data_IF_994896117822
#
_entry.id   IF_994896117822
#
_cell.length_a   1.000
_cell.length_b   1.000
_cell.length_c   1.000
_cell.angle_alpha   90.00
_cell.angle_beta   90.00
_cell.angle_gamma   90.00
#
_symmetry.space_group_name_H-M   'P 1'
#
loop_
_entity.id
_entity.type
_entity.pdbx_description
1 polymer ?
#
# COMPACT_ATOMS: atom_id res chain seq x y z
N UNK A 1 18.30 -3.26 5.80
CA UNK A 1 16.91 -2.91 6.03
C UNK A 1 16.52 -3.10 4.31
N UNK A 2 15.81 -3.70 3.80
CA UNK A 2 15.29 -4.33 2.63
C UNK A 2 14.53 -3.10 2.17
N UNK A 3 14.95 -2.90 0.31
CA UNK A 3 14.68 -1.81 -0.44
C UNK A 3 13.22 -2.04 0.12
N UNK A 4 12.61 -3.00 -0.08
CA UNK A 4 11.29 -3.01 -0.50
C UNK A 4 10.38 -3.10 0.93
N UNK A 5 10.94 -2.98 1.73
CA UNK A 5 10.33 -2.72 3.37
C UNK A 5 10.60 -1.42 3.12
N UNK A 6 11.38 -0.43 2.84
CA UNK A 6 11.43 1.28 2.96
C UNK A 6 10.70 1.70 1.90
N UNK A 7 10.29 0.59 0.75
CA UNK A 7 9.63 1.35 -0.21
C UNK A 7 7.73 1.13 0.41
N UNK A 8 7.62 -0.05 0.56
CA UNK A 8 6.30 -0.09 0.95
C UNK A 8 5.82 0.43 2.29
N UNK A 9 6.73 1.12 3.36
CA UNK A 9 7.20 2.09 4.53
C UNK A 9 6.58 3.23 3.84
N UNK A 10 7.30 3.65 3.02
CA UNK A 10 7.09 4.91 2.32
C UNK A 10 5.63 5.63 1.65
N UNK A 11 5.12 4.13 0.90
CA UNK A 11 3.78 4.14 0.28
C UNK A 11 2.42 4.05 1.29
N UNK A 12 2.55 3.55 2.87
CA UNK A 12 1.69 3.09 3.43
C UNK A 12 1.77 4.86 4.16
N UNK A 13 3.11 5.49 4.71
CA UNK A 13 2.98 6.94 5.25
C UNK A 13 2.35 8.06 3.57
N UNK A 14 2.53 7.76 2.58
CA UNK A 14 1.49 8.50 1.96
C UNK A 14 0.32 8.35 1.78
N UNK A 15 0.01 7.34 2.07
CA UNK A 15 -1.57 6.92 1.92
C UNK A 15 -2.06 7.53 3.32
N UNK A 16 -1.90 7.57 4.15
CA UNK A 16 -2.30 7.77 6.00
C UNK A 16 -1.95 9.62 5.82
N UNK A 17 -1.23 9.82 4.97
CA UNK A 17 -1.14 11.65 4.83
C UNK A 17 -2.22 12.21 4.00
N UNK A 18 -2.50 11.35 2.70
CA UNK A 18 -3.61 11.62 1.99
C UNK A 18 -5.03 11.75 2.46
N UNK A 19 -5.24 10.49 3.52
CA UNK A 19 -6.36 10.09 4.12
C UNK A 19 -6.59 11.52 5.10
N UNK A 20 -5.70 11.64 5.89
CA UNK A 20 -5.33 12.62 7.00
C UNK A 20 -6.02 14.14 6.07
N UNK A 21 -5.86 14.84 5.22
CA UNK A 21 -5.64 15.89 4.35
C UNK A 21 -6.93 15.57 4.31
N UNK A 22 -7.09 14.57 3.55
CA UNK A 22 -8.90 14.72 2.90
C UNK A 22 -9.87 14.82 4.35
N UNK A 23 -9.65 13.81 4.98
CA UNK A 23 -10.46 13.66 6.39
C UNK A 23 -10.83 15.31 6.85
N UNK A 24 -9.35 15.93 7.40
CA UNK A 24 -9.82 17.39 8.11
C UNK A 24 -10.35 18.71 7.10
N UNK A 25 -10.32 17.93 5.09
CA UNK A 25 -10.72 18.61 4.40
C UNK A 25 -12.89 19.09 5.19
N UNK A 26 -12.87 17.68 5.65
CA UNK A 26 -14.71 17.31 5.70
C UNK A 26 -15.10 16.53 4.40
N UNK A 27 -13.81 16.88 3.50
CA UNK A 27 -14.08 15.98 2.25
C UNK A 27 -13.61 14.73 2.02
N UNK A 28 -14.80 13.57 1.79
CA UNK A 28 -14.43 11.89 1.20
C UNK A 28 -13.91 12.30 -0.06
N UNK A 29 -12.89 11.47 0.28
CA UNK A 29 -11.92 11.03 -1.08
C UNK A 29 -12.56 10.36 -2.41
N UNK A 30 -13.76 10.60 -3.12
CA UNK A 30 -14.31 10.76 -3.99
C UNK A 30 -14.03 10.98 -5.23
N UNK A 31 -13.20 11.38 -5.58
CA UNK A 31 -12.45 11.29 -7.26
C UNK A 31 -12.11 9.87 -7.57
N UNK A 32 -12.99 9.57 -8.63
CA UNK A 32 -12.74 8.36 -9.07
C UNK A 32 -11.61 7.75 -9.07
N UNK A 33 -10.98 8.30 -9.63
CA UNK A 33 -9.74 8.23 -10.59
C UNK A 33 -8.79 8.10 -9.38
N UNK A 34 -8.79 9.03 -8.39
CA UNK A 34 -8.04 8.47 -7.20
C UNK A 34 -8.30 7.13 -6.35
N UNK A 35 -9.75 6.81 -5.85
CA UNK A 35 -10.42 5.43 -5.20
C UNK A 35 -9.52 4.30 -6.90
N UNK A 36 -9.00 4.11 -7.65
CA UNK A 36 -9.23 3.56 -8.72
C UNK A 36 -7.18 2.96 -8.26
N UNK A 37 -7.06 4.22 -8.01
CA UNK A 37 -4.80 4.42 -8.14
C UNK A 37 -5.35 3.65 -6.98
N UNK A 38 -6.07 4.20 -5.22
CA UNK A 38 -5.62 3.59 -4.72
C UNK A 38 -5.82 1.72 -4.25
N UNK A 39 -6.68 1.46 -5.03
CA UNK A 39 -7.04 0.08 -5.80
C UNK A 39 -6.21 -0.60 -6.37
N UNK A 40 -5.47 -0.49 -7.25
CA UNK A 40 -4.29 -0.38 -7.65
C UNK A 40 -3.14 -1.11 -7.24
N UNK A 41 -2.94 0.10 -5.87
CA UNK A 41 -1.83 -0.02 -5.37
C UNK A 41 -2.44 -0.61 -4.19
N UNK A 42 -3.46 -1.27 -3.44
CA UNK A 42 -4.00 -2.36 -2.37
C UNK A 42 -3.26 -3.69 -3.00
N UNK A 43 -3.98 -3.44 -4.23
CA UNK A 43 -4.00 -5.27 -4.88
C UNK A 43 -2.28 -5.05 -5.01
N UNK A 44 -1.29 -4.53 -5.38
CA UNK A 44 -0.05 -4.48 -5.66
C UNK A 44 0.81 -4.93 -4.01
N UNK A 45 0.79 -3.95 -3.40
CA UNK A 45 1.29 -4.50 -1.73
C UNK A 45 0.52 -6.04 -1.59
N UNK A 46 -0.92 -6.50 -2.20
CA UNK A 46 -0.87 -7.73 -1.52
C UNK A 46 -0.76 -8.87 -2.42
N UNK A 47 -0.11 -8.40 -3.52
CA UNK A 47 1.08 -9.38 -4.29
C UNK A 47 2.29 -10.13 -3.81
N UNK A 48 3.03 -8.28 -3.52
CA UNK A 48 3.97 -8.42 -2.89
C UNK A 48 4.33 -9.20 -1.98
N UNK A 49 3.17 -8.79 -0.43
CA UNK A 49 2.72 -9.69 0.93
C UNK A 49 2.82 -11.24 0.60
N UNK A 50 1.94 -11.56 -0.65
CA UNK A 50 1.71 -13.14 -0.65
C UNK A 50 2.99 -13.64 -1.55
N UNK A 51 3.41 -13.37 -2.36
CA UNK A 51 5.26 -13.38 -2.91
C UNK A 51 6.07 -13.83 -2.11
N UNK A 52 6.01 -12.45 -0.84
CA UNK A 52 7.18 -12.81 0.11
C UNK A 52 6.81 -14.54 1.02
N UNK A 53 5.55 -14.48 1.22
CA UNK A 53 5.08 -15.72 2.37
C UNK A 53 5.15 -16.72 1.78
N UNK A 54 5.20 -17.03 0.07
CA UNK A 54 5.49 -17.92 -0.73
C UNK A 54 7.20 -18.36 -1.00
N UNK A 55 7.56 -17.18 -0.76
CA UNK A 55 9.48 -17.52 -0.59
C UNK A 55 9.93 -17.61 0.91
N UNK A 56 9.39 -17.51 1.78
CA UNK A 56 9.56 -18.13 3.29
C UNK A 56 9.18 -19.60 3.46
N UNK A 57 8.62 -20.43 2.35
CA UNK A 57 8.82 -21.89 2.25
C UNK A 57 9.22 -22.07 1.81
N UNK A 58 10.51 -21.66 0.90
CA UNK A 58 11.08 -22.54 0.52
C UNK A 58 12.62 -22.46 0.47
N UNK A 59 12.85 -21.23 1.59
CA UNK A 59 14.58 -21.53 2.65
C UNK A 59 14.11 -22.60 3.72
N UNK A 60 13.13 -23.55 3.73
CA UNK A 60 13.37 -24.34 5.01
C UNK A 60 12.93 -25.66 4.55
N UNK A 61 13.42 -26.71 3.36
CA UNK A 61 13.06 -27.61 2.95
C UNK A 61 14.56 -27.57 2.38
#
# INVERSE_FOLDING_TARGET
>A
MDVKDQISREISLCIGALNELVFRQGRELTNPHVLQKSRELDELVLHVMRDQRGQKKKQSQ
#
